data_IF_441731469641
#
_entry.id   IF_441731469641
#
_cell.length_a   1.000
_cell.length_b   1.000
_cell.length_c   1.000
_cell.angle_alpha   90.00
_cell.angle_beta   90.00
_cell.angle_gamma   90.00
#
_symmetry.space_group_name_H-M   'P 1'
#
loop_
_entity.id
_entity.type
_entity.pdbx_description
1 polymer ?
#
# COMPACT_ATOMS: atom_id res chain seq x y z
N UNK A 1 -19.75 1.39 11.95
CA UNK A 1 -18.07 1.97 11.35
C UNK A 1 -17.18 2.17 12.84
N UNK A 2 -16.07 2.27 12.63
CA UNK A 2 -15.34 2.72 13.74
C UNK A 2 -14.90 3.87 13.28
N UNK A 3 -15.17 4.69 14.67
CA UNK A 3 -14.93 6.07 14.04
C UNK A 3 -13.29 6.64 14.04
N UNK A 4 -13.09 7.44 12.98
CA UNK A 4 -11.71 7.47 12.32
C UNK A 4 -11.02 9.37 12.18
N UNK A 5 -10.24 9.18 12.71
CA UNK A 5 -9.73 10.55 12.63
C UNK A 5 -9.34 11.41 11.44
N UNK A 6 -10.73 12.38 10.67
CA UNK A 6 -9.66 13.42 9.52
C UNK A 6 -9.05 14.09 10.08
N UNK A 7 -7.62 14.29 9.06
CA UNK A 7 -6.77 15.69 9.16
C UNK A 7 -6.74 16.10 7.43
N UNK A 8 -6.95 17.54 7.58
CA UNK A 8 -6.08 18.21 5.90
C UNK A 8 -4.70 17.55 5.91
N UNK A 9 -4.39 17.18 4.36
CA UNK A 9 -3.20 16.85 3.94
C UNK A 9 -2.66 17.98 3.82
N UNK A 10 -0.56 18.07 4.67
CA UNK A 10 -0.20 18.90 4.48
C UNK A 10 0.32 19.05 3.09
N UNK A 11 0.99 18.45 2.19
CA UNK A 11 1.80 17.85 0.71
C UNK A 11 1.22 18.77 0.02
N UNK A 12 0.12 18.74 -0.21
CA UNK A 12 -0.73 19.61 -1.51
C UNK A 12 -0.65 20.92 -1.30
N UNK A 13 -0.79 21.27 -0.10
CA UNK A 13 -0.74 22.76 0.48
C UNK A 13 1.02 23.43 0.56
N UNK A 14 1.60 22.57 0.31
CA UNK A 14 3.24 23.30 0.24
C UNK A 14 3.35 23.97 -1.25
N UNK A 15 4.28 25.10 -1.14
CA UNK A 15 5.28 25.54 -2.38
C UNK A 15 5.62 24.59 -2.65
N UNK A 16 6.40 25.11 -3.85
CA UNK A 16 7.64 24.80 -4.37
C UNK A 16 8.67 24.66 -3.29
N UNK A 17 9.56 23.31 -3.12
CA UNK A 17 9.87 23.09 -1.85
C UNK A 17 12.05 23.11 -2.69
N UNK A 18 12.89 24.05 -1.85
CA UNK A 18 13.84 23.64 -2.25
C UNK A 18 14.70 22.29 -2.23
N UNK A 19 15.47 22.05 -3.24
CA UNK A 19 15.65 20.72 -3.24
C UNK A 19 16.23 20.22 -1.74
N UNK A 20 17.02 21.35 -1.26
CA UNK A 20 17.77 20.96 0.37
C UNK A 20 17.07 20.76 1.48
N UNK A 21 15.81 20.58 1.27
CA UNK A 21 14.76 20.65 2.25
C UNK A 21 13.83 19.99 1.87
N UNK A 22 13.93 18.95 0.72
CA UNK A 22 13.01 17.81 0.32
C UNK A 22 13.06 16.96 1.21
N UNK A 23 14.52 16.37 1.98
CA UNK A 23 14.35 15.40 2.76
C UNK A 23 13.93 15.97 4.57
N UNK A 24 14.07 16.93 5.02
CA UNK A 24 13.71 17.07 6.31
C UNK A 24 12.20 17.52 5.99
N UNK A 25 10.94 17.72 4.90
CA UNK A 25 10.35 17.90 5.03
C UNK A 25 9.38 16.85 4.70
N UNK A 26 9.93 15.86 3.99
CA UNK A 26 9.56 14.22 3.68
C UNK A 26 9.44 13.61 5.16
N UNK A 27 10.24 13.74 5.98
CA UNK A 27 10.52 13.51 7.03
C UNK A 27 9.40 13.86 8.29
N UNK A 28 9.18 15.12 7.97
CA UNK A 28 8.15 16.04 8.67
C UNK A 28 7.10 15.59 8.18
N UNK A 29 6.39 15.31 7.25
CA UNK A 29 5.59 14.73 6.69
C UNK A 29 5.05 13.28 6.77
N UNK A 30 6.01 12.27 7.38
CA UNK A 30 6.13 11.22 7.35
C UNK A 30 5.52 11.14 9.55
N UNK A 31 6.05 12.13 10.16
CA UNK A 31 5.54 12.27 11.18
C UNK A 31 4.13 12.94 11.50
N UNK A 32 3.61 13.46 10.79
CA UNK A 32 2.45 14.08 10.53
C UNK A 32 1.33 12.56 10.24
N UNK A 33 1.79 11.82 9.60
CA UNK A 33 1.00 10.40 9.39
C UNK A 33 1.39 10.00 10.45
N UNK A 34 2.29 10.04 11.11
CA UNK A 34 2.24 8.65 12.45
C UNK A 34 1.39 9.02 13.94
N UNK A 35 1.41 10.76 13.68
CA UNK A 35 0.31 11.22 14.75
C UNK A 35 -0.97 10.91 14.37
N UNK A 36 -1.23 10.92 13.20
CA UNK A 36 -2.72 10.45 13.04
C UNK A 36 -3.00 8.97 13.28
N UNK A 37 -1.73 8.22 13.00
CA UNK A 37 -2.23 6.67 13.65
C UNK A 37 -2.36 6.47 14.89
N UNK A 38 -1.45 6.96 15.80
CA UNK A 38 -1.33 7.06 17.36
C UNK A 38 -2.70 7.40 17.79
N UNK A 39 -2.95 8.39 16.96
CA UNK A 39 -4.63 8.95 17.44
C UNK A 39 -5.43 8.20 17.08
N UNK A 40 -5.71 8.06 16.31
CA UNK A 40 -6.30 6.25 15.74
C UNK A 40 -6.44 5.17 16.81
N UNK A 41 -5.17 4.57 16.86
CA UNK A 41 -4.96 4.04 17.88
C UNK A 41 -5.77 3.99 19.27
N UNK A 42 -5.16 5.74 19.43
CA UNK A 42 -6.00 5.76 21.27
C UNK A 42 -7.46 5.69 20.93
N UNK A 43 -7.89 6.05 19.81
CA UNK A 43 -9.62 6.16 19.50
C UNK A 43 -10.21 4.83 19.54
N UNK A 44 -9.56 3.75 19.39
CA UNK A 44 -9.71 2.24 19.52
C UNK A 44 -9.62 1.86 21.15
N UNK A 45 -8.76 1.98 21.45
CA UNK A 45 -8.36 1.86 22.70
C UNK A 45 -9.12 2.43 23.94
N UNK A 46 -9.72 3.35 23.51
CA UNK A 46 -10.47 4.55 24.58
C UNK A 46 -12.19 4.35 24.45
N UNK A 47 -12.56 3.15 23.48
CA UNK A 47 -14.08 2.91 23.52
C UNK A 47 -14.51 2.37 24.53
N UNK A 48 -15.58 3.18 25.43
CA UNK A 48 -16.20 3.05 26.35
C UNK A 48 -16.24 3.77 27.33
N UNK A 49 -15.24 5.45 27.28
CA UNK A 49 -14.70 6.09 28.28
C UNK A 49 -15.94 7.27 27.55
N UNK A 50 -17.13 7.29 27.91
CA UNK A 50 -18.46 8.12 27.68
C UNK A 50 -17.93 9.74 28.25
N UNK A 51 -17.15 10.64 27.80
CA UNK A 51 -17.73 11.51 28.23
C UNK A 51 -17.99 12.90 26.80
N UNK A 52 -18.75 13.68 26.79
CA UNK A 52 -19.16 14.33 25.49
C UNK A 52 -18.53 15.18 25.10
N UNK A 53 -16.94 15.70 25.84
CA UNK A 53 -15.45 16.40 25.39
C UNK A 53 -14.27 15.32 25.20
N UNK A 54 -14.65 14.21 25.72
CA UNK A 54 -13.37 13.11 25.77
C UNK A 54 -12.40 13.19 25.00
N UNK A 55 -12.84 13.10 23.37
CA UNK A 55 -12.05 12.78 22.22
C UNK A 55 -11.49 13.84 22.10
N UNK A 56 -12.40 15.09 22.12
CA UNK A 56 -11.46 16.61 21.79
C UNK A 56 -10.41 16.49 22.53
N UNK A 57 -10.96 16.90 23.91
CA UNK A 57 -9.78 16.78 24.82
C UNK A 57 -8.58 16.08 25.35
N UNK A 58 -8.45 14.93 25.18
CA UNK A 58 -8.00 13.50 25.20
C UNK A 58 -7.13 13.73 23.60
N UNK A 59 -7.77 13.41 22.80
CA UNK A 59 -7.17 12.71 21.56
C UNK A 59 -7.31 14.36 20.03
N UNK A 60 -7.76 14.80 20.05
CA UNK A 60 -7.79 16.07 18.99
C UNK A 60 -7.41 17.15 19.36
N UNK A 61 -7.26 17.92 20.32
CA UNK A 61 -6.54 18.74 20.96
C UNK A 61 -4.67 18.81 21.37
N UNK A 62 -4.27 17.34 21.97
CA UNK A 62 -2.95 16.66 21.70
C UNK A 62 -2.56 17.10 20.28
N UNK A 63 -3.60 16.53 19.47
CA UNK A 63 -3.01 15.97 18.28
C UNK A 63 -3.23 17.40 17.28
N UNK A 64 -3.59 17.87 17.38
CA UNK A 64 -4.23 19.62 17.06
C UNK A 64 -2.31 20.33 17.47
N UNK A 65 -1.89 20.40 18.28
CA UNK A 65 -0.59 21.14 18.83
C UNK A 65 0.64 19.55 18.63
N UNK A 66 0.61 18.98 18.44
CA UNK A 66 1.69 17.88 17.92
C UNK A 66 1.63 18.19 16.20
N UNK A 67 0.28 18.08 15.57
CA UNK A 67 0.66 18.75 14.03
C UNK A 67 0.98 20.25 14.07
N UNK A 68 0.93 21.13 14.90
CA UNK A 68 0.98 22.24 14.31
C UNK A 68 2.24 22.47 14.54
N UNK A 69 2.94 21.92 15.82
CA UNK A 69 4.45 21.54 15.79
C UNK A 69 5.31 20.92 14.58
N UNK A 70 5.08 20.70 13.87
CA UNK A 70 5.55 19.51 12.89
C UNK A 70 5.16 20.69 11.69
N UNK A 71 4.07 21.07 11.42
CA UNK A 71 3.78 22.02 10.37
C UNK A 71 4.65 23.36 10.08
N UNK A 72 4.71 23.95 11.43
CA UNK A 72 5.71 25.17 11.58
C UNK A 72 7.43 24.23 11.88
N UNK A 73 8.10 23.01 11.76
CA UNK A 73 9.11 22.43 11.38
C UNK A 73 9.17 22.24 10.03
N UNK A 74 8.16 22.24 8.87
CA UNK A 74 7.64 21.94 7.82
C UNK A 74 8.61 23.79 6.98
N UNK A 75 7.73 24.35 7.28
CA UNK A 75 7.80 25.85 7.10
C UNK A 75 9.35 26.00 7.31
N UNK A 76 9.94 25.75 8.46
CA UNK A 76 10.80 26.11 9.06
C UNK A 76 11.88 25.62 7.70
N UNK A 77 11.73 24.42 7.95
CA UNK A 77 12.76 23.94 6.29
C UNK A 77 12.74 24.41 5.05
N UNK A 78 11.40 24.86 4.29
CA UNK A 78 11.23 25.53 3.46
C UNK A 78 11.90 26.80 3.24
N UNK A 79 11.97 27.57 4.70
CA UNK A 79 12.36 29.10 4.82
C UNK A 79 13.70 28.95 5.16
N UNK A 80 14.22 28.30 5.06
CA UNK A 80 16.33 28.24 5.38
C UNK A 80 16.56 28.50 4.13
N UNK A 81 16.03 27.92 3.03
CA UNK A 81 16.67 27.59 1.31
C UNK A 81 15.39 28.58 0.52
N UNK A 82 14.37 29.29 0.63
CA UNK A 82 13.01 29.26 0.23
C UNK A 82 12.49 30.30 0.81
N UNK A 83 11.05 30.91 -0.01
CA UNK A 83 10.25 31.55 0.76
C UNK A 83 9.59 30.82 1.83
N UNK A 84 9.34 31.65 2.74
CA UNK A 84 8.48 30.32 4.08
C UNK A 84 6.81 30.79 3.60
N UNK A 85 6.54 29.42 3.41
CA UNK A 85 4.88 28.96 3.27
C UNK A 85 4.25 29.49 4.59
N UNK A 86 3.30 30.62 4.66
CA UNK A 86 2.52 31.32 5.92
C UNK A 86 0.87 30.19 5.73
N UNK A 87 0.36 30.85 6.62
CA UNK A 87 -0.96 30.01 6.47
C UNK A 87 -1.30 28.36 6.59
N UNK A 88 0.01 27.64 7.09
CA UNK A 88 -0.49 26.22 7.11
C UNK A 88 -0.93 26.10 8.27
N UNK A 89 -0.83 26.63 9.29
CA UNK A 89 -1.10 26.25 10.98
C UNK A 89 -2.64 26.10 10.59
N UNK A 90 -3.80 26.40 9.82
CA UNK A 90 -5.10 26.34 9.50
C UNK A 90 -4.72 24.57 9.15
N UNK A 91 -4.15 23.67 8.85
CA UNK A 91 -4.17 22.73 8.29
C UNK A 91 -3.79 21.76 9.75
N UNK A 92 -3.35 21.97 11.09
CA UNK A 92 -3.18 21.18 11.91
C UNK A 92 -3.97 20.75 12.67
N UNK A 93 -5.77 21.41 12.72
CA UNK A 93 -7.02 20.26 12.96
C UNK A 93 -7.06 19.71 12.72
N UNK A 94 -7.70 18.97 13.52
CA UNK A 94 -8.52 17.23 12.90
C UNK A 94 -9.87 16.94 13.50
N UNK A 95 -10.60 16.53 12.89
CA UNK A 95 -12.40 15.97 13.05
C UNK A 95 -12.27 14.91 13.00
N UNK A 96 -13.03 14.17 13.99
CA UNK A 96 -13.64 12.67 14.01
C UNK A 96 -14.48 12.49 13.26
N UNK A 97 -14.93 11.49 12.04
CA UNK A 97 -15.55 11.02 11.55
C UNK A 97 -16.70 10.12 12.22
N UNK A 98 -18.09 11.11 12.26
CA UNK A 98 -19.11 10.08 13.33
C UNK A 98 -20.36 9.63 11.87
N UNK A 99 -20.68 8.31 11.94
CA UNK A 99 -21.79 7.89 11.27
C UNK A 99 -23.03 8.38 11.87
N UNK A 100 -23.44 9.29 12.12
CA UNK A 100 -24.82 9.36 12.61
C UNK A 100 -25.35 11.23 12.30
N UNK A 101 -26.60 11.47 11.61
CA UNK A 101 -26.76 12.96 11.75
C UNK A 101 -27.68 13.60 12.85
N UNK A 102 -27.06 14.80 13.50
CA UNK A 102 -27.46 15.37 14.41
C UNK A 102 -27.10 16.67 13.84
N UNK A 103 -28.40 17.43 14.12
CA UNK A 103 -28.10 18.88 13.57
C UNK A 103 -27.68 19.98 14.32
N UNK A 104 -27.16 20.93 13.58
CA UNK A 104 -26.28 22.07 14.54
C UNK A 104 -25.54 23.22 13.48
N UNK A 105 -26.10 24.34 12.80
CA UNK A 105 -25.26 25.24 11.70
C UNK A 105 -24.62 26.30 12.46
N UNK A 106 -23.75 26.54 12.15
CA UNK A 106 -23.40 27.83 10.97
C UNK A 106 -21.57 28.35 11.46
N UNK A 107 -21.37 28.44 9.73
CA UNK A 107 -20.44 29.54 9.57
C UNK A 107 -19.15 28.85 9.04
N UNK A 108 -19.49 28.71 8.06
CA UNK A 108 -18.20 29.69 6.27
C UNK A 108 -17.11 29.34 6.38
N UNK A 109 -16.53 28.40 5.99
CA UNK A 109 -15.45 27.93 5.55
C UNK A 109 -15.74 26.98 4.13
N UNK A 110 -15.83 27.24 2.62
CA UNK A 110 -15.78 26.33 1.44
C UNK A 110 -15.41 25.04 2.02
N UNK A 111 -16.05 24.63 1.37
CA UNK A 111 -15.45 23.03 1.60
C UNK A 111 -14.81 22.34 0.72
N UNK A 112 -13.67 22.52 1.54
CA UNK A 112 -12.57 20.59 0.71
C UNK A 112 -13.70 19.93 0.59
N UNK A 113 -13.91 19.51 -0.69
CA UNK A 113 -14.93 18.42 -0.89
C UNK A 113 -14.22 17.32 -0.53
N UNK A 114 -14.96 16.51 0.59
CA UNK A 114 -14.78 15.18 0.55
C UNK A 114 -15.06 14.64 -0.71
N UNK A 115 -14.14 15.23 -1.57
CA UNK A 115 -14.36 14.76 -2.87
C UNK A 115 -13.71 12.78 -3.03
N UNK A 116 -14.01 11.86 -3.12
CA UNK A 116 -13.59 11.00 -3.07
C UNK A 116 -11.89 10.68 -3.88
N UNK A 117 -10.66 10.60 -3.62
CA UNK A 117 -9.55 10.39 -3.97
C UNK A 117 -9.82 10.50 -5.91
N UNK A 118 -9.56 11.39 -6.71
CA UNK A 118 -10.20 11.37 -7.88
C UNK A 118 -10.28 10.25 -7.94
N UNK A 119 -11.14 9.10 -8.30
CA UNK A 119 -11.45 7.56 -8.90
C UNK A 119 -10.77 7.74 -10.02
N UNK A 120 -10.04 6.16 -10.78
CA UNK A 120 -9.76 6.11 -11.92
C UNK A 120 -10.66 6.71 -12.97
N UNK A 121 -10.16 6.75 -14.18
CA UNK A 121 -10.93 7.68 -15.12
C UNK A 121 -10.37 7.54 -15.93
N UNK A 122 -10.99 7.80 -17.26
CA UNK A 122 -10.41 7.72 -18.93
C UNK A 122 -11.14 5.96 -19.49
N UNK A 123 -10.94 6.11 -20.27
CA UNK A 123 -10.94 4.69 -20.64
C UNK A 123 -10.13 3.72 -20.32
N UNK A 124 -9.17 3.88 -19.66
CA UNK A 124 -7.99 3.12 -18.90
C UNK A 124 -8.32 2.66 -17.85
N UNK A 125 -9.21 3.62 -16.98
CA UNK A 125 -9.07 4.01 -15.27
C UNK A 125 -7.70 4.19 -14.57
N UNK A 126 -7.42 4.94 -15.36
CA UNK A 126 -6.00 5.72 -14.90
C UNK A 126 -6.43 6.77 -13.57
N UNK A 127 -5.95 6.66 -12.38
CA UNK A 127 -5.54 8.03 -11.49
C UNK A 127 -4.80 8.92 -11.89
N UNK A 128 -5.75 10.24 -11.73
CA UNK A 128 -4.81 11.69 -12.05
C UNK A 128 -3.35 11.53 -11.67
N UNK A 129 -2.48 12.14 -12.34
CA UNK A 129 -0.91 12.42 -12.01
C UNK A 129 -0.34 11.06 -12.71
N UNK A 130 -0.74 10.37 -14.06
CA UNK A 130 0.30 9.32 -14.48
C UNK A 130 0.47 9.65 -15.44
N UNK A 131 1.72 9.72 -16.63
CA UNK A 131 2.25 10.00 -17.60
C UNK A 131 2.14 8.87 -18.09
N UNK A 132 2.33 9.28 -19.67
CA UNK A 132 2.51 8.35 -20.55
C UNK A 132 1.80 7.30 -21.17
N UNK A 133 2.53 6.42 -22.37
CA UNK A 133 1.52 5.64 -22.61
C UNK A 133 1.12 3.83 -22.12
N UNK A 134 0.05 3.48 -21.99
CA UNK A 134 0.25 2.04 -21.16
C UNK A 134 1.18 1.03 -21.88
N UNK A 135 2.02 0.40 -20.74
CA UNK A 135 2.49 -0.53 -21.72
C UNK A 135 2.12 -1.80 -21.97
N UNK A 136 1.53 -2.50 -22.54
CA UNK A 136 0.78 -3.97 -22.71
C UNK A 136 1.78 -5.26 -22.25
N UNK A 137 1.74 -5.76 -21.58
CA UNK A 137 2.76 -7.12 -20.66
C UNK A 137 2.79 -7.85 -22.17
N UNK A 138 4.12 -8.17 -22.18
CA UNK A 138 4.07 -9.29 -23.50
C UNK A 138 3.64 -10.85 -23.20
N UNK A 139 3.60 -10.93 -21.40
CA UNK A 139 2.88 -12.24 -21.09
C UNK A 139 2.80 -11.99 -19.78
N UNK A 140 1.57 -12.70 -19.19
CA UNK A 140 1.68 -13.09 -17.91
C UNK A 140 1.57 -14.45 -17.39
N UNK A 141 2.28 -14.89 -16.30
CA UNK A 141 2.07 -16.55 -15.73
C UNK A 141 1.63 -16.20 -14.75
N UNK A 142 0.70 -17.19 -14.38
CA UNK A 142 0.33 -17.95 -12.82
C UNK A 142 0.70 -19.13 -13.05
N UNK A 143 1.59 -18.57 -11.41
CA UNK A 143 1.98 -20.14 -10.92
C UNK A 143 1.76 -20.50 -9.55
N UNK A 144 1.16 -22.01 -8.91
CA UNK A 144 0.96 -22.40 -8.47
C UNK A 144 2.04 -23.15 -7.70
N UNK A 145 2.83 -22.81 -6.50
CA UNK A 145 4.28 -23.90 -5.87
C UNK A 145 3.97 -24.24 -4.67
N UNK A 146 4.40 -25.48 -4.39
CA UNK A 146 4.46 -26.25 -3.03
C UNK A 146 4.94 -25.55 -2.51
N UNK A 147 4.91 -26.02 -0.87
CA UNK A 147 5.68 -25.93 0.62
C UNK A 147 6.59 -26.58 0.56
N UNK A 148 7.87 -25.92 1.13
CA UNK A 148 9.11 -26.76 1.80
C UNK A 148 8.75 -27.89 2.44
N UNK A 149 8.34 -27.88 3.58
CA UNK A 149 8.07 -28.32 4.69
C UNK A 149 7.12 -29.30 4.76
N UNK A 150 5.85 -29.14 4.21
CA UNK A 150 4.93 -29.84 4.47
C UNK A 150 4.08 -30.17 2.55
N UNK A 151 3.26 -31.16 2.94
CA UNK A 151 1.82 -30.71 1.74
C UNK A 151 1.46 -29.79 1.71
N UNK A 152 0.48 -28.88 1.16
CA UNK A 152 -0.18 -28.00 0.63
C UNK A 152 -1.49 -28.53 1.10
N UNK A 153 -2.68 -27.62 1.42
CA UNK A 153 -4.13 -28.21 1.85
C UNK A 153 -4.68 -27.01 0.27
N UNK A 154 -5.96 -27.34 -0.37
CA UNK A 154 -6.52 -26.53 -1.09
C UNK A 154 -6.98 -25.41 -0.48
N UNK A 155 -6.41 -23.92 -1.54
CA UNK A 155 -7.08 -22.58 -1.11
C UNK A 155 -8.89 -23.15 -0.98
N UNK A 156 -9.52 -22.34 -0.28
CA UNK A 156 -10.37 -22.26 0.22
C UNK A 156 -11.31 -20.75 -1.09
N UNK A 157 -12.34 -21.66 -1.62
CA UNK A 157 -13.08 -20.08 -2.30
C UNK A 157 -13.08 -18.86 -1.91
N UNK A 158 -12.88 -17.89 -2.71
CA UNK A 158 -12.70 -16.47 -1.84
C UNK A 158 -11.97 -16.25 -1.03
N UNK A 159 -10.47 -16.82 -0.79
CA UNK A 159 -9.89 -16.50 -0.21
C UNK A 159 -9.21 -15.77 -0.97
N UNK A 160 -8.66 -14.42 -0.19
CA UNK A 160 -8.49 -13.15 -0.61
C UNK A 160 -6.90 -12.43 0.14
N UNK A 161 -6.05 -12.45 -0.53
CA UNK A 161 -4.79 -11.63 -0.05
C UNK A 161 -4.34 -11.17 -0.76
N UNK A 162 -3.40 -10.03 -0.52
CA UNK A 162 -2.39 -9.10 -0.92
C UNK A 162 -1.40 -9.25 -0.85
N UNK A 163 -0.06 -8.86 -2.23
CA UNK A 163 1.34 -9.05 -1.72
C UNK A 163 1.68 -7.21 -2.13
N UNK A 164 2.51 -7.52 -1.63
CA UNK A 164 3.00 -5.51 -1.58
C UNK A 164 2.16 -4.42 -1.05
N UNK A 165 2.53 -3.52 -0.94
CA UNK A 165 1.60 -2.36 -0.73
C UNK A 165 1.51 -1.57 -1.74
N UNK A 166 0.16 -0.93 -1.31
CA UNK A 166 0.10 0.81 -2.56
C UNK A 166 0.64 1.52 -2.37
N UNK A 167 0.94 1.88 -1.24
CA UNK A 167 1.10 2.99 0.10
C UNK A 167 1.97 2.89 0.71
N UNK A 168 3.65 2.28 0.42
CA UNK A 168 4.16 2.15 1.25
C UNK A 168 5.20 3.51 1.87
N UNK A 169 5.31 4.74 1.28
CA UNK A 169 5.54 5.83 1.75
C UNK A 169 4.89 6.90 3.08
N UNK A 170 3.54 6.52 2.63
CA UNK A 170 2.41 7.43 3.34
C UNK A 170 2.23 6.32 4.73
N UNK A 171 1.85 5.14 4.52
CA UNK A 171 1.61 3.52 5.82
C UNK A 171 3.03 3.57 6.39
N UNK A 172 4.16 3.12 5.46
CA UNK A 172 5.15 2.64 5.97
C UNK A 172 5.24 1.54 5.18
N UNK A 173 6.80 0.51 5.14
CA UNK A 173 7.02 0.07 4.28
C UNK A 173 6.89 -2.17 4.67
N UNK A 174 6.03 -2.04 6.17
CA UNK A 174 5.92 -2.96 6.31
C UNK A 174 5.49 -4.04 5.90
N UNK A 175 4.60 -3.88 4.83
CA UNK A 175 4.14 -4.60 3.73
C UNK A 175 4.77 -4.57 2.44
N UNK A 176 5.55 -3.80 1.93
CA UNK A 176 5.98 -3.44 0.65
C UNK A 176 7.18 -4.54 0.03
N UNK A 177 6.71 -4.88 -0.74
CA UNK A 177 8.03 -6.39 -1.28
C UNK A 177 8.71 -5.39 -2.38
N UNK A 178 10.18 -6.24 -2.90
CA UNK A 178 10.79 -6.20 -3.94
C UNK A 178 9.96 -7.01 -4.83
N UNK A 179 9.12 -6.35 -5.80
CA UNK A 179 9.01 -7.24 -7.04
C UNK A 179 9.62 -7.26 -8.47
N UNK A 180 10.05 -6.49 -8.57
CA UNK A 180 10.69 -5.33 -10.32
C UNK A 180 11.99 -7.17 -10.11
N UNK A 181 12.12 -7.46 -11.72
CA UNK A 181 13.58 -8.19 -11.86
C UNK A 181 13.79 -8.10 -13.77
N UNK A 182 14.19 -9.18 -13.92
CA UNK A 182 14.53 -9.23 -15.49
C UNK A 182 14.31 -10.54 -15.49
N UNK A 183 13.77 -11.38 -16.99
CA UNK A 183 14.10 -12.53 -17.41
C UNK A 183 15.08 -13.06 -17.01
N UNK A 184 14.49 -14.26 -16.32
CA UNK A 184 15.87 -15.10 -16.02
C UNK A 184 16.65 -15.03 -14.93
N UNK A 185 16.36 -14.13 -13.79
CA UNK A 185 16.57 -13.49 -12.41
C UNK A 185 15.34 -13.84 -11.60
N UNK A 186 14.04 -14.24 -11.58
CA UNK A 186 13.27 -14.46 -10.85
C UNK A 186 13.48 -14.48 -9.95
N UNK A 187 14.45 -15.02 -9.07
CA UNK A 187 14.66 -15.19 -8.07
C UNK A 187 15.37 -14.37 -7.19
N UNK A 188 15.40 -13.30 -8.03
CA UNK A 188 16.53 -11.25 -7.46
C UNK A 188 15.60 -10.58 -7.72
N UNK A 189 15.16 -10.61 -6.69
CA UNK A 189 14.00 -9.30 -6.92
C UNK A 189 14.44 -7.62 -6.27
N UNK A 190 14.08 -6.91 -7.11
CA UNK A 190 14.37 -4.88 -6.84
C UNK A 190 13.21 -4.82 -6.45
N UNK A 191 13.58 -3.77 -5.40
CA UNK A 191 12.88 -2.24 -4.70
C UNK A 191 12.62 -1.71 -5.83
N UNK A 192 13.15 -1.24 -7.05
CA UNK A 192 14.09 -0.29 -7.84
C UNK A 192 13.76 -0.59 -9.15
N UNK A 193 13.18 0.17 -9.82
CA UNK A 193 13.10 -0.37 -11.49
C UNK A 193 14.85 -0.84 -12.17
N UNK A 194 14.43 -1.73 -12.59
CA UNK A 194 15.69 -2.49 -13.46
C UNK A 194 15.93 -2.30 -14.64
N UNK A 195 17.62 -2.46 -15.49
CA UNK A 195 18.16 -2.62 -16.37
C UNK A 195 18.23 -3.85 -16.83
N UNK A 196 17.66 -4.05 -17.74
CA UNK A 196 17.60 -5.43 -17.84
C UNK A 196 19.14 -5.58 -18.84
N UNK A 197 19.60 -7.33 -18.69
CA UNK A 197 20.55 -7.17 -20.10
C UNK A 197 20.05 -7.12 -21.57
N UNK A 198 20.57 -7.20 -22.62
CA UNK A 198 20.01 -7.31 -23.61
C UNK A 198 19.42 -8.23 -24.08
N UNK A 199 18.37 -8.17 -24.93
CA UNK A 199 17.46 -10.17 -24.81
C UNK A 199 16.77 -10.25 -23.86
N UNK A 200 17.08 -9.57 -22.82
CA UNK A 200 15.83 -10.13 -21.68
C UNK A 200 14.76 -8.90 -21.66
N UNK A 201 13.79 -9.47 -20.90
CA UNK A 201 12.60 -8.35 -20.87
C UNK A 201 12.52 -7.90 -19.00
N UNK A 202 12.03 -6.72 -18.84
CA UNK A 202 11.36 -6.44 -17.56
C UNK A 202 10.65 -7.24 -16.91
N UNK A 203 10.80 -7.80 -15.60
CA UNK A 203 9.32 -8.28 -15.18
C UNK A 203 9.07 -7.95 -13.71
N UNK A 204 7.67 -8.01 -13.71
CA UNK A 204 7.28 -7.47 -12.08
C UNK A 204 7.09 -9.50 -11.76
N UNK A 205 7.59 -9.42 -10.29
CA UNK A 205 7.34 -10.90 -9.83
C UNK A 205 6.56 -10.82 -8.21
N UNK A 206 4.94 -11.37 -8.41
CA UNK A 206 4.89 -11.35 -6.78
C UNK A 206 4.32 -12.69 -6.79
N UNK A 207 4.62 -13.03 -5.37
CA UNK A 207 4.81 -14.09 -4.08
C UNK A 207 3.87 -13.60 -3.62
N UNK A 208 2.43 -14.45 -3.24
CA UNK A 208 1.75 -14.30 -2.08
C UNK A 208 2.12 -15.67 -1.08
N UNK A 209 1.32 -14.51 0.19
CA UNK A 209 1.92 -15.55 1.21
C UNK A 209 0.24 -16.78 1.17
N UNK A 210 0.80 -18.11 2.17
CA UNK A 210 0.80 -19.13 1.97
C UNK A 210 0.53 -20.02 2.57
N UNK A 211 0.49 -19.31 3.76
CA UNK A 211 0.36 -20.05 5.25
C UNK A 211 -0.89 -19.50 5.95
N UNK A 212 -2.09 -20.35 5.73
CA UNK A 212 -3.44 -19.62 5.92
C UNK A 212 -3.89 -20.30 7.07
N UNK A 213 -4.93 -19.46 7.90
CA UNK A 213 -5.07 -19.62 9.37
C UNK A 213 -6.24 -21.01 9.52
N UNK A 214 -6.31 -21.77 8.56
CA UNK A 214 -7.41 -23.06 8.45
C UNK A 214 -8.61 -22.57 8.56
N UNK A 215 -9.37 -21.27 8.84
CA UNK A 215 -10.52 -20.51 8.90
C UNK A 215 -10.88 -19.56 8.30
N UNK A 216 -10.63 -18.78 7.97
CA UNK A 216 -11.15 -16.81 7.45
C UNK A 216 -10.42 -17.00 6.13
N UNK A 217 -11.61 -17.09 4.95
CA UNK A 217 -11.09 -16.47 3.57
C UNK A 217 -10.31 -15.05 3.38
N UNK A 218 -11.14 -14.37 4.37
CA UNK A 218 -10.63 -12.74 4.38
C UNK A 218 -10.54 -12.48 6.13
N UNK A 219 -10.05 -10.70 6.09
CA UNK A 219 -10.16 -10.06 7.24
C UNK A 219 -10.21 -8.67 6.80
N UNK A 220 -10.48 -7.97 7.51
CA UNK A 220 -10.97 -6.75 7.21
C UNK A 220 -9.63 -5.65 6.77
N UNK A 221 -8.08 -6.23 6.42
CA UNK A 221 -6.85 -5.88 6.35
C UNK A 221 -6.27 -6.87 4.92
N UNK A 222 -7.60 -7.99 4.57
CA UNK A 222 -6.83 -8.92 3.68
C UNK A 222 -5.43 -9.65 3.54
N UNK A 223 -5.10 -9.46 5.17
CA UNK A 223 -3.59 -9.71 5.22
C UNK A 223 -3.92 -10.97 6.82
N UNK A 224 -4.71 -10.79 7.50
CA UNK A 224 -4.37 -11.27 9.23
C UNK A 224 -4.79 -12.72 9.16
N UNK A 225 -4.90 -13.49 8.16
CA UNK A 225 -6.02 -14.96 7.67
C UNK A 225 -4.49 -15.33 7.05
N UNK A 226 -3.47 -14.63 6.60
CA UNK A 226 -2.91 -15.29 5.72
C UNK A 226 -0.96 -14.62 5.58
N UNK A 227 -0.38 -15.88 6.33
CA UNK A 227 1.13 -15.11 6.60
C UNK A 227 2.57 -15.79 5.20
N UNK A 228 3.21 -15.46 4.96
CA UNK A 228 4.35 -16.44 4.44
C UNK A 228 4.87 -16.91 5.19
N UNK A 229 5.11 -18.04 4.31
CA UNK A 229 6.23 -19.32 4.98
C UNK A 229 7.67 -18.42 5.52
N UNK A 230 7.89 -18.94 6.50
CA UNK A 230 9.21 -18.47 7.05
C UNK A 230 10.73 -18.52 5.88
N UNK A 231 11.29 -17.39 5.63
CA UNK A 231 11.97 -17.06 4.32
C UNK A 231 13.44 -18.17 4.31
N UNK A 232 13.98 -18.75 6.02
CA UNK A 232 15.11 -19.51 6.15
C UNK A 232 14.44 -21.19 5.91
N UNK A 233 13.44 -21.41 6.21
CA UNK A 233 12.91 -22.95 6.45
C UNK A 233 11.61 -23.10 5.29
N UNK A 234 11.00 -21.86 5.12
CA UNK A 234 10.08 -22.03 4.24
C UNK A 234 8.91 -23.03 5.24
N UNK A 235 8.84 -22.88 6.16
CA UNK A 235 8.33 -23.69 7.26
C UNK A 235 6.88 -22.66 7.49
N UNK A 236 5.69 -22.68 7.21
CA UNK A 236 4.06 -22.33 8.36
C UNK A 236 4.20 -21.88 9.15
N UNK A 237 4.22 -20.71 10.05
CA UNK A 237 3.82 -20.18 11.18
C UNK A 237 3.26 -21.77 11.81
N UNK A 238 3.14 -21.92 13.44
CA UNK A 238 2.58 -22.65 13.91
C UNK A 238 0.64 -22.26 13.92
N UNK A 239 0.22 -23.26 13.67
CA UNK A 239 -1.19 -22.90 13.93
C UNK A 239 -2.22 -22.63 12.42
N UNK A 240 -0.95 -22.82 11.22
CA UNK A 240 -1.47 -22.30 9.77
C UNK A 240 -1.17 -23.46 9.07
N UNK A 241 -2.10 -23.61 8.21
CA UNK A 241 -1.57 -24.61 7.30
C UNK A 241 -1.27 -24.04 5.87
N UNK A 242 -0.68 -24.64 5.16
CA UNK A 242 -0.03 -24.32 4.11
C UNK A 242 -0.82 -24.72 2.84
N UNK A 243 -0.73 -23.60 2.30
CA UNK A 243 -1.91 -23.96 1.01
C UNK A 243 -0.53 -23.32 -0.78
N UNK A 244 -0.86 -24.25 -1.61
CA UNK A 244 -0.41 -24.14 -2.85
C UNK A 244 0.56 -22.40 -2.66
N UNK A 245 1.40 -22.05 -2.90
CA UNK A 245 2.02 -20.33 -3.04
C UNK A 245 1.47 -19.92 -4.20
N UNK A 246 0.66 -19.06 -4.67
CA UNK A 246 0.59 -18.44 -5.77
C UNK A 246 1.89 -17.26 -6.05
N UNK A 247 2.20 -17.36 -7.32
CA UNK A 247 3.16 -16.48 -7.91
C UNK A 247 2.83 -16.33 -9.39
N UNK A 248 2.76 -14.47 -9.42
CA UNK A 248 2.24 -13.82 -10.79
C UNK A 248 3.53 -13.72 -11.50
N UNK A 249 3.84 -13.49 -12.13
CA UNK A 249 5.30 -13.23 -13.14
C UNK A 249 4.17 -12.27 -14.29
N UNK A 250 4.59 -11.10 -14.56
CA UNK A 250 4.18 -9.99 -15.90
C UNK A 250 5.76 -9.86 -16.65
N UNK A 251 5.64 -9.65 -17.64
CA UNK A 251 6.54 -9.53 -18.40
C UNK A 251 6.21 -8.46 -19.37
N UNK A 252 7.08 -7.29 -20.07
CA UNK A 252 7.32 -6.17 -20.46
C UNK A 252 8.72 -6.56 -21.57
N UNK A 253 7.61 -5.79 -23.22
CA UNK A 253 9.51 -5.85 -23.65
C UNK A 253 9.52 -4.50 -24.09
N UNK A 254 10.25 -3.78 -23.04
CA UNK A 254 10.80 -2.45 -22.95
C UNK A 254 12.01 -2.50 -23.62
N UNK A 255 11.92 -1.69 -24.11
CA UNK A 255 13.23 -0.70 -25.28
C UNK A 255 14.93 -0.21 -24.34
N UNK A 256 15.62 -1.12 -24.45
CA UNK A 256 16.48 -0.57 -23.40
C UNK A 256 16.89 0.74 -23.17
N UNK A 257 16.97 1.88 -23.93
CA UNK A 257 17.18 3.16 -23.81
C UNK A 257 15.98 4.07 -23.37
N UNK A 258 14.39 3.18 -22.82
CA UNK A 258 13.62 3.58 -22.12
C UNK A 258 14.04 3.37 -21.04
N UNK A 259 14.59 1.97 -20.81
CA UNK A 259 15.14 1.67 -19.40
C UNK A 259 16.09 2.50 -18.76
N UNK A 260 17.16 2.81 -19.70
CA UNK A 260 18.16 3.24 -19.05
C UNK A 260 18.26 5.06 -19.07
N UNK A 261 16.87 5.31 -19.55
CA UNK A 261 16.36 6.82 -19.35
C UNK A 261 16.18 6.93 -18.28
N UNK A 262 15.06 5.72 -17.58
CA UNK A 262 13.87 5.61 -16.27
C UNK A 262 12.81 6.21 -16.67
N UNK A 263 12.28 5.82 -18.27
CA UNK A 263 11.35 6.37 -18.51
C UNK A 263 10.09 5.17 -18.72
N UNK A 264 10.11 4.26 -18.34
CA UNK A 264 9.28 3.12 -17.75
C UNK A 264 8.82 3.57 -16.28
N UNK A 265 7.21 3.36 -15.85
CA UNK A 265 7.22 4.07 -14.64
C UNK A 265 5.97 3.02 -14.46
N UNK A 266 5.80 3.08 -12.95
CA UNK A 266 4.46 2.07 -12.51
C UNK A 266 3.49 2.90 -12.40
N UNK A 267 2.21 2.66 -12.54
CA UNK A 267 0.84 3.88 -12.32
C UNK A 267 0.62 3.59 -10.94
N UNK A 268 0.56 4.70 -9.85
CA UNK A 268 1.02 4.70 -8.38
C UNK A 268 -0.04 5.75 -7.78
N UNK A 269 -0.76 5.71 -6.78
CA UNK A 269 -1.23 6.96 -6.11
C UNK A 269 0.10 8.48 -6.65
N UNK A 270 0.02 9.37 -6.41
CA UNK A 270 0.38 10.73 -6.15
C UNK A 270 1.45 10.75 -5.30
N UNK A 271 0.97 10.39 -4.03
CA UNK A 271 2.13 10.42 -2.79
C UNK A 271 3.35 9.35 -3.09
N UNK A 272 2.71 8.32 -3.44
CA UNK A 272 4.08 7.39 -4.20
C UNK A 272 5.10 7.35 -5.04
N UNK A 273 4.53 8.95 -6.23
CA UNK A 273 5.21 9.58 -7.31
C UNK A 273 6.08 8.37 -8.24
N UNK A 274 5.30 7.64 -8.49
CA UNK A 274 5.55 6.66 -9.45
C UNK A 274 6.68 5.48 -8.93
N UNK A 275 6.52 5.45 -7.73
CA UNK A 275 7.79 4.13 -7.02
C UNK A 275 7.53 3.09 -7.72
N UNK A 276 8.36 2.09 -8.15
CA UNK A 276 8.24 0.55 -7.83
C UNK A 276 8.28 -0.05 -6.95
N UNK A 277 8.11 0.42 -5.46
CA UNK A 277 8.32 -0.31 -4.38
C UNK A 277 6.84 0.61 -3.82
N UNK A 278 6.19 0.93 -4.67
CA UNK A 278 4.64 0.79 -3.97
C UNK A 278 3.68 -0.20 -5.01
N UNK A 279 4.42 -0.90 -5.72
CA UNK A 279 3.97 -2.24 -6.11
C UNK A 279 3.22 -3.32 -5.30
N UNK A 280 2.45 -3.59 -5.88
CA UNK A 280 1.25 -4.42 -4.85
C UNK A 280 0.16 -5.43 -6.55
N UNK A 281 -0.44 -6.37 -5.88
CA UNK A 281 -1.11 -7.02 -6.38
C UNK A 281 -2.39 -8.04 -5.90
N UNK A 282 -3.45 -7.92 -5.65
CA UNK A 282 -4.27 -8.49 -5.08
C UNK A 282 -4.99 -9.90 -5.91
N UNK A 283 -5.38 -10.64 -4.84
CA UNK A 283 -5.57 -12.01 -5.81
C UNK A 283 -7.50 -12.43 -4.79
N UNK A 284 -8.41 -12.87 -5.33
CA UNK A 284 -8.98 -13.74 -4.39
C UNK A 284 -9.76 -14.84 -5.70
N UNK A 285 -9.57 -15.83 -4.66
CA UNK A 285 -9.78 -17.12 -5.68
C UNK A 285 -11.16 -17.26 -6.02
N UNK A 286 -11.34 -17.55 -7.00
CA UNK A 286 -12.53 -17.78 -7.90
C UNK A 286 -12.36 -19.26 -8.56
N UNK A 287 -11.22 -19.91 -8.62
CA UNK A 287 -11.59 -21.73 -8.79
C UNK A 287 -12.43 -22.25 -8.10
N UNK A 288 -12.92 -22.97 -9.28
CA UNK A 288 -13.84 -24.36 -8.63
C UNK A 288 -13.08 -25.32 -7.65
N UNK A 289 -13.78 -26.06 -6.64
CA UNK A 289 -13.37 -26.76 -5.64
C UNK A 289 -12.70 -27.83 -6.78
N UNK A 290 -12.73 -28.21 -7.49
CA UNK A 290 -12.00 -29.18 -8.84
C UNK A 290 -11.15 -29.03 -9.64
N UNK A 291 -10.82 -27.73 -9.24
CA UNK A 291 -9.78 -27.11 -10.40
C UNK A 291 -8.54 -26.73 -9.09
N UNK A 292 -9.11 -26.11 -7.61
CA UNK A 292 -8.25 -26.70 -6.58
C UNK A 292 -7.69 -27.62 -6.24
N UNK A 293 -8.20 -28.94 -6.32
CA UNK A 293 -8.26 -30.20 -5.86
C UNK A 293 -6.91 -30.77 -7.07
N UNK A 294 -7.28 -30.27 -8.09
CA UNK A 294 -6.25 -30.32 -9.11
C UNK A 294 -4.85 -30.08 -8.74
N UNK A 295 -4.94 -28.38 -8.66
CA UNK A 295 -3.39 -28.15 -8.54
C UNK A 295 -2.98 -28.41 -6.95
N UNK A 296 -3.67 -28.75 -6.16
CA UNK A 296 -3.37 -29.07 -4.78
C UNK A 296 -2.51 -30.66 -5.01
N UNK A 297 -3.26 -31.50 -5.85
CA UNK A 297 -2.85 -32.86 -5.87
C UNK A 297 -1.41 -32.79 -6.74
N UNK A 298 -1.22 -31.65 -7.86
CA UNK A 298 0.01 -31.56 -8.76
C UNK A 298 1.08 -31.26 -7.70
N UNK A 299 0.86 -30.03 -7.23
CA UNK A 299 2.37 -29.66 -6.31
C UNK A 299 2.25 -30.54 -5.49
N UNK A 300 1.17 -31.26 -4.54
CA UNK A 300 1.75 -32.27 -3.46
C UNK A 300 2.32 -33.80 -4.30
N UNK A 301 2.09 -33.77 -5.77
CA UNK A 301 2.90 -34.98 -5.70
C UNK A 301 4.45 -34.61 -6.81
N UNK A 302 4.74 -32.84 -6.71
CA UNK A 302 5.92 -32.66 -7.33
C UNK A 302 6.35 -32.87 -8.92
N UNK A 303 4.96 -32.69 -9.23
CA UNK A 303 4.38 -32.58 -10.63
C UNK A 303 4.49 -31.27 -11.29
N UNK A 304 5.15 -31.04 -12.82
CA UNK A 304 4.78 -29.66 -13.13
C UNK A 304 3.50 -30.10 -13.91
N UNK A 305 2.72 -29.19 -13.50
CA UNK A 305 1.38 -29.47 -14.44
C UNK A 305 0.84 -27.98 -15.20
N UNK A 306 0.31 -27.98 -16.57
CA UNK A 306 -0.65 -26.85 -17.09
C UNK A 306 -2.15 -27.11 -17.53
#
# INVERSE_FOLDING_TARGET
MTPTINCPAVRDKLPGIPSQAVEEVNRDLTLLDKQIAEANQRLVATQGQDGPNFVDNAILGPLKDKRTATIDRIAIAIGRNGARPTGLERLASCTLNNAKPGNGRNGGGAPATDAPLPGAQGPNFELAGNVGGIVQPASVTIEYRGNATSKVVAMPKFLKMITGDAKPTSRGPANARATWTCSGFTDRLSAKYVICPTGSQVMRVHDFPSCWDGRNTDSDNHRAHIAFPDSNTGACPAGTKAGPQLRISIAYDLPADVQQKGQYQLDSFPEENHKPFSDHNDFANVNSDQAMAKITDCVNTGKQCT
#
